data_IF_268033912375
#
_entry.id   IF_268033912375
#
_cell.length_a   1.000
_cell.length_b   1.000
_cell.length_c   1.000
_cell.angle_alpha   90.00
_cell.angle_beta   90.00
_cell.angle_gamma   90.00
#
_symmetry.space_group_name_H-M   'P 1'
#
loop_
_entity.id
_entity.type
_entity.pdbx_description
1 polymer ?
#
# COMPACT_ATOMS: atom_id res chain seq x y z
N UNK A 1 5.76 1.21 -18.50
CA UNK A 1 4.50 2.05 -17.98
C UNK A 1 4.57 2.95 -17.39
N UNK A 2 4.04 4.00 -17.23
CA UNK A 2 4.29 5.14 -16.29
C UNK A 2 3.38 5.13 -15.10
N UNK A 3 3.51 5.57 -13.83
CA UNK A 3 1.89 5.84 -13.31
C UNK A 3 1.81 6.89 -13.57
N UNK A 4 0.24 7.13 -13.50
CA UNK A 4 -0.76 8.09 -13.93
C UNK A 4 -1.98 8.14 -13.27
N UNK A 5 -1.58 9.16 -12.53
CA UNK A 5 -3.49 9.26 -11.26
C UNK A 5 -4.44 9.39 -11.76
N UNK A 6 -5.41 8.89 -12.00
CA UNK A 6 -6.59 9.06 -12.78
C UNK A 6 -7.49 9.48 -11.32
N UNK A 7 -8.20 10.83 -11.24
CA UNK A 7 -8.74 11.18 -10.41
C UNK A 7 -9.94 12.41 -10.80
N UNK A 8 -11.11 12.66 -10.26
CA UNK A 8 -11.80 13.62 -10.36
C UNK A 8 -11.31 14.74 -10.23
N UNK A 9 -10.19 14.52 -8.99
CA UNK A 9 -9.94 15.47 -8.04
C UNK A 9 -8.47 16.01 -8.58
N UNK A 10 -8.51 17.74 -8.53
CA UNK A 10 -6.99 18.17 -8.69
C UNK A 10 -6.38 18.75 -7.41
N UNK A 11 -5.51 18.74 -7.24
CA UNK A 11 -4.27 19.20 -6.19
C UNK A 11 -5.47 20.73 -5.65
N UNK A 12 -5.88 20.56 -4.25
CA UNK A 12 -5.74 22.24 -4.07
C UNK A 12 -5.22 22.34 -2.31
N UNK A 13 -5.63 23.92 -2.28
CA UNK A 13 -4.97 24.03 -0.90
C UNK A 13 -3.56 24.26 -0.89
N UNK A 14 -2.63 23.54 0.16
CA UNK A 14 -1.71 23.22 0.43
C UNK A 14 -0.91 21.88 -0.77
N UNK A 15 -1.86 21.56 -1.42
CA UNK A 15 -1.13 20.19 -1.47
C UNK A 15 -0.12 20.26 -3.00
N UNK A 16 -0.30 21.27 -4.25
CA UNK A 16 0.37 21.48 -5.33
C UNK A 16 1.87 21.53 -4.32
N UNK A 17 1.76 22.57 -3.37
CA UNK A 17 3.05 22.78 -2.93
C UNK A 17 3.73 22.01 -2.08
N UNK A 18 3.04 21.16 -1.41
CA UNK A 18 3.90 20.00 -0.58
C UNK A 18 4.19 18.42 -2.10
N UNK A 19 3.52 18.43 -3.03
CA UNK A 19 3.74 17.44 -3.96
C UNK A 19 4.99 18.17 -4.80
N UNK A 20 5.36 19.62 -4.94
CA UNK A 20 6.37 20.04 -5.45
C UNK A 20 7.32 19.86 -4.56
N UNK A 21 7.40 20.10 -3.17
CA UNK A 21 8.48 19.95 -2.51
C UNK A 21 8.88 18.88 -2.06
N UNK A 22 8.01 17.74 -2.06
CA UNK A 22 8.50 15.89 -1.80
C UNK A 22 8.73 15.18 -2.53
N UNK A 23 8.54 16.13 -4.26
CA UNK A 23 8.93 15.19 -5.22
C UNK A 23 10.34 15.80 -5.21
N UNK A 24 11.00 17.35 -5.36
CA UNK A 24 11.87 17.84 -5.53
C UNK A 24 13.00 17.13 -4.52
N UNK A 25 12.76 16.94 -3.11
CA UNK A 25 13.44 16.57 -2.31
C UNK A 25 13.94 15.08 -2.61
N UNK A 26 12.82 13.54 -2.89
CA UNK A 26 13.17 12.24 -3.28
C UNK A 26 14.41 12.80 -4.68
N UNK A 27 14.05 13.32 -5.56
CA UNK A 27 14.86 13.62 -6.97
C UNK A 27 16.49 14.11 -6.62
N UNK A 28 16.19 14.75 -5.22
CA UNK A 28 17.50 15.91 -4.82
C UNK A 28 18.68 14.34 -4.19
N UNK A 29 17.69 13.24 -3.66
CA UNK A 29 18.51 12.48 -2.94
C UNK A 29 18.01 12.49 -1.31
N UNK A 30 16.83 13.62 -1.11
CA UNK A 30 16.81 13.25 0.55
C UNK A 30 15.79 12.68 1.29
N UNK A 31 16.97 11.47 1.97
CA UNK A 31 16.70 10.09 2.31
C UNK A 31 15.23 9.83 3.40
N UNK A 32 14.80 11.81 4.28
CA UNK A 32 13.79 11.80 4.63
C UNK A 32 13.14 12.84 4.44
N UNK A 33 11.69 12.74 4.42
CA UNK A 33 10.79 13.78 4.88
C UNK A 33 9.47 13.38 5.52
N UNK A 34 9.07 14.29 5.78
CA UNK A 34 7.90 14.52 6.74
C UNK A 34 6.83 15.18 6.28
N UNK A 35 5.58 14.61 5.93
CA UNK A 35 3.89 14.97 5.75
C UNK A 35 3.64 15.85 6.96
N UNK A 36 3.03 16.46 7.16
CA UNK A 36 2.18 16.73 8.11
C UNK A 36 1.02 17.32 7.31
N UNK A 37 -0.27 16.91 7.82
CA UNK A 37 -1.79 17.41 7.71
C UNK A 37 -2.78 16.64 8.72
N UNK A 38 -4.07 17.05 8.24
CA UNK A 38 -5.17 16.57 8.75
C UNK A 38 -5.46 15.38 7.98
N UNK A 39 -6.10 14.25 9.14
CA UNK A 39 -6.41 12.85 8.48
C UNK A 39 -7.38 13.30 7.35
N UNK A 40 -7.61 12.07 6.57
CA UNK A 40 -8.29 11.64 5.80
C UNK A 40 -7.81 11.50 3.85
N UNK A 41 -8.27 11.44 3.37
CA UNK A 41 -7.90 10.95 1.61
C UNK A 41 -7.06 11.96 1.46
N UNK A 42 -7.20 13.54 1.29
CA UNK A 42 -5.94 14.18 1.09
C UNK A 42 -4.69 14.21 1.01
N UNK A 43 -3.90 13.32 2.25
CA UNK A 43 -2.14 12.68 2.24
C UNK A 43 -2.34 11.70 1.38
N UNK A 44 -3.08 11.04 1.25
CA UNK A 44 -2.82 9.56 0.26
C UNK A 44 -3.13 10.55 -1.19
N UNK A 45 -3.70 10.56 -1.45
CA UNK A 45 -3.71 11.98 -2.75
C UNK A 45 -2.80 12.70 -2.81
N UNK A 46 -2.02 13.03 -1.98
CA UNK A 46 -0.91 13.94 -2.30
C UNK A 46 0.45 13.21 -2.89
N UNK A 47 0.31 11.91 -2.00
CA UNK A 47 1.51 10.79 -1.92
C UNK A 47 1.08 10.21 -3.35
N UNK A 48 0.28 9.93 -4.26
CA UNK A 48 -0.09 9.47 -5.01
C UNK A 48 0.33 10.15 -6.61
N UNK A 49 0.24 11.69 -6.46
CA UNK A 49 0.84 12.59 -6.88
C UNK A 49 2.45 12.40 -6.98
N UNK A 50 2.94 12.54 -5.92
CA UNK A 50 4.31 12.52 -5.43
C UNK A 50 4.67 11.48 -6.36
N UNK A 51 4.17 10.14 -6.28
CA UNK A 51 4.60 9.04 -7.00
C UNK A 51 4.43 9.03 -8.37
N UNK A 52 3.98 9.74 -8.73
CA UNK A 52 3.32 10.03 -10.31
C UNK A 52 4.63 10.92 -10.29
N UNK A 53 5.23 12.14 -9.87
CA UNK A 53 5.87 12.92 -10.20
C UNK A 53 7.18 12.15 -10.23
N UNK A 54 7.82 11.60 -9.71
CA UNK A 54 8.98 10.53 -9.26
C UNK A 54 8.86 9.29 -10.04
N UNK A 55 8.42 8.99 -10.36
CA UNK A 55 8.08 7.64 -11.19
C UNK A 55 9.09 6.45 -10.28
N UNK A 56 8.91 6.39 -9.88
CA UNK A 56 9.93 5.45 -8.55
C UNK A 56 8.92 3.98 -8.35
N UNK A 57 9.48 2.98 -8.54
CA UNK A 57 8.61 1.71 -7.07
C UNK A 57 8.45 2.14 -5.77
N UNK A 58 7.19 2.12 -5.63
CA UNK A 58 7.23 2.73 -3.92
C UNK A 58 6.70 1.53 -3.13
N UNK A 59 7.06 1.66 -2.17
CA UNK A 59 6.77 0.74 -0.60
C UNK A 59 6.03 1.69 0.14
N UNK A 60 4.72 1.27 0.37
CA UNK A 60 4.06 2.12 1.68
C UNK A 60 3.67 0.88 2.44
N UNK A 61 4.40 1.61 3.82
CA UNK A 61 3.72 0.90 4.81
C UNK A 61 3.02 1.29 5.76
N UNK A 62 1.94 0.13 6.00
CA UNK A 62 0.69 0.97 7.28
C UNK A 62 1.33 -0.06 8.62
N UNK A 63 0.98 0.61 9.88
CA UNK A 63 1.20 0.28 11.00
C UNK A 63 -0.19 -1.38 11.51
N UNK A 64 -0.64 -1.31 10.65
CA UNK A 64 -1.65 -2.35 11.01
C UNK A 64 -2.28 -3.04 9.46
N UNK A 65 -2.91 -4.06 9.62
CA UNK A 65 -3.82 -4.40 8.27
C UNK A 65 -4.99 -3.44 8.10
N UNK A 66 -5.84 -3.01 8.85
CA UNK A 66 -6.95 -2.04 8.50
C UNK A 66 -6.74 -0.89 7.99
N UNK A 67 -5.32 -0.28 8.13
CA UNK A 67 -5.10 0.80 7.12
C UNK A 67 -4.36 0.21 5.89
N UNK A 68 -3.25 -0.81 6.25
CA UNK A 68 -3.22 -1.35 4.95
C UNK A 68 -4.17 -1.80 3.52
N UNK A 69 -4.97 -2.20 4.06
CA UNK A 69 -6.51 -2.29 3.70
C UNK A 69 -7.25 -1.15 2.85
N UNK A 70 -7.47 0.08 3.75
CA UNK A 70 -7.70 1.31 3.12
C UNK A 70 -6.48 1.52 2.18
N UNK A 71 -5.51 1.72 2.75
CA UNK A 71 -4.69 2.78 1.67
C UNK A 71 -4.67 1.36 0.18
N UNK A 72 -4.32 0.27 0.07
CA UNK A 72 -4.39 -0.21 -0.64
C UNK A 72 -6.09 0.09 -2.01
N UNK A 73 -7.18 -0.14 -1.17
CA UNK A 73 -8.14 0.56 -1.67
C UNK A 73 -7.59 1.72 -2.24
N UNK A 74 -7.50 3.15 -1.87
CA UNK A 74 -7.40 3.98 -2.41
C UNK A 74 -6.50 3.93 -3.53
N UNK A 75 -5.16 3.56 -2.97
CA UNK A 75 -3.86 3.70 -4.26
C UNK A 75 -4.36 2.71 -5.64
N UNK A 76 -5.31 1.58 -5.24
CA UNK A 76 -6.18 1.20 -6.60
C UNK A 76 -7.27 2.23 -7.10
N UNK A 77 -7.62 2.98 -6.52
CA UNK A 77 -8.61 3.62 -7.02
C UNK A 77 -7.94 5.31 -7.93
N UNK A 78 -6.63 5.60 -7.52
CA UNK A 78 -5.56 6.34 -8.30
C UNK A 78 -5.54 6.13 -9.45
N UNK A 79 -4.58 4.54 -9.26
CA UNK A 79 -3.86 3.90 -10.21
C UNK A 79 -4.02 2.76 -10.57
N UNK A 80 -5.70 2.98 -11.73
CA UNK A 80 -6.21 1.54 -11.76
C UNK A 80 -5.61 1.10 -13.25
N UNK A 81 -4.37 1.53 -13.64
CA UNK A 81 -3.39 1.31 -15.06
C UNK A 81 -2.40 0.32 -14.44
N UNK A 82 -2.05 0.93 -13.15
CA UNK A 82 -0.82 0.46 -12.63
C UNK A 82 -0.53 -0.78 -12.12
N UNK A 83 0.52 -1.42 -11.62
CA UNK A 83 0.53 -2.21 -10.59
C UNK A 83 0.46 -2.23 -8.98
N UNK A 84 -0.65 -2.02 -8.36
CA UNK A 84 -0.79 -2.06 -7.22
C UNK A 84 -1.10 -3.41 -6.40
N UNK A 85 -0.04 -3.72 -5.31
CA UNK A 85 0.19 -4.78 -4.89
C UNK A 85 -0.33 -4.95 -3.35
N UNK A 86 -1.29 -6.01 -2.83
CA UNK A 86 -1.04 -6.11 -1.27
C UNK A 86 -0.56 -7.17 -0.80
N UNK A 87 0.42 -6.86 0.48
CA UNK A 87 1.38 -7.75 0.58
C UNK A 87 1.31 -7.79 2.27
N UNK A 88 0.27 -8.15 2.96
CA UNK A 88 0.35 -8.30 4.06
C UNK A 88 0.62 -10.62 4.95
N UNK A 89 1.23 -10.19 5.79
CA UNK A 89 1.06 -11.69 6.34
C UNK A 89 -0.16 -12.31 6.66
N UNK A 90 0.23 -13.76 7.08
CA UNK A 90 -0.99 -14.18 7.40
C UNK A 90 -1.34 -14.45 8.98
N UNK A 91 -0.13 -13.31 9.70
CA UNK A 91 -0.12 -13.04 11.29
C UNK A 91 -1.13 -11.69 11.46
N UNK A 92 -1.21 -11.43 10.73
CA UNK A 92 -2.22 -10.16 10.79
C UNK A 92 -3.40 -10.54 10.20
N UNK A 93 -4.34 -11.55 10.13
CA UNK A 93 -6.09 -12.41 10.12
C UNK A 93 -6.04 -13.21 10.58
N UNK A 94 -5.22 -13.81 11.83
CA UNK A 94 -5.30 -14.65 12.93
C UNK A 94 -5.18 -13.52 14.02
N UNK A 95 -6.22 -13.03 14.31
CA UNK A 95 -5.93 -11.90 15.60
C UNK A 95 -7.06 -13.04 16.99
N UNK A 96 -6.74 -12.48 17.98
CA UNK A 96 -6.77 -13.94 18.94
C UNK A 96 -7.55 -13.12 19.23
N UNK A 97 -9.05 -12.31 19.29
CA UNK A 97 -10.23 -11.91 19.61
C UNK A 97 -10.99 -12.34 18.99
N UNK A 98 -10.29 -12.95 17.65
CA UNK A 98 -11.20 -13.95 16.45
C UNK A 98 -11.51 -15.10 16.63
N UNK A 99 -11.21 -15.74 18.14
CA UNK A 99 -11.02 -17.20 18.38
C UNK A 99 -12.48 -16.87 19.13
N UNK A 100 -13.31 -17.72 18.21
CA UNK A 100 -14.72 -18.11 18.96
C UNK A 100 -14.29 -19.30 18.66
N UNK A 101 -14.99 -20.30 19.63
CA UNK A 101 -15.38 -21.39 18.71
C UNK A 101 -16.17 -21.92 17.73
N UNK A 102 -14.84 -22.64 17.19
CA UNK A 102 -15.53 -22.60 15.94
C UNK A 102 -16.70 -23.76 15.44
N UNK A 103 -17.06 -23.18 14.47
CA UNK A 103 -18.02 -23.86 13.70
C UNK A 103 -17.59 -24.30 12.22
N UNK A 104 -17.54 -25.54 11.88
CA UNK A 104 -16.96 -25.59 10.21
C UNK A 104 -16.69 -24.51 9.10
N UNK A 105 -17.56 -23.53 9.21
CA UNK A 105 -18.33 -22.54 8.54
C UNK A 105 -17.46 -21.77 8.90
N UNK A 106 -16.97 -21.44 9.56
CA UNK A 106 -15.93 -20.09 10.44
C UNK A 106 -14.34 -20.96 9.53
N UNK A 107 -14.03 -22.38 9.97
CA UNK A 107 -12.72 -23.04 9.23
C UNK A 107 -12.96 -22.83 8.25
N UNK A 108 -13.32 -22.80 7.22
CA UNK A 108 -13.85 -23.12 5.54
C UNK A 108 -13.57 -21.17 5.49
N UNK A 109 -14.29 -20.45 5.80
CA UNK A 109 -14.07 -18.62 5.68
C UNK A 109 -12.56 -18.28 6.23
N UNK A 110 -11.65 -18.90 7.24
CA UNK A 110 -9.70 -18.52 7.13
C UNK A 110 -9.50 -19.64 6.41
N UNK A 111 -9.48 -20.75 5.83
CA UNK A 111 -9.17 -21.55 4.72
C UNK A 111 -9.40 -20.25 3.91
N UNK A 112 -10.20 -19.89 3.39
CA UNK A 112 -10.50 -19.17 1.87
C UNK A 112 -9.88 -17.37 1.90
N UNK A 113 -9.88 -17.09 3.07
CA UNK A 113 -8.75 -16.06 3.85
C UNK A 113 -7.06 -16.34 3.02
N UNK A 114 -7.16 -17.36 4.00
CA UNK A 114 -5.39 -17.96 3.26
C UNK A 114 -5.20 -17.81 1.91
N UNK A 115 -6.12 -18.75 1.37
CA UNK A 115 -5.77 -18.66 -0.25
C UNK A 115 -5.79 -17.40 -1.02
N UNK A 116 -6.69 -16.28 -0.42
CA UNK A 116 -6.82 -15.10 -0.86
C UNK A 116 -5.32 -14.32 -0.65
N UNK A 117 -4.78 -14.44 0.65
CA UNK A 117 -3.80 -13.79 1.01
C UNK A 117 -2.43 -14.46 0.22
N UNK A 118 -2.83 -15.52 -0.46
CA UNK A 118 -1.25 -16.40 -0.82
C UNK A 118 -1.37 -15.86 -2.08
N UNK A 119 -2.67 -15.48 -2.98
CA UNK A 119 -2.57 -14.99 -4.34
C UNK A 119 -2.65 -13.63 -4.16
N UNK A 120 -2.80 -12.93 -3.52
CA UNK A 120 -2.16 -11.51 -3.29
C UNK A 120 -0.28 -11.45 -3.15
N UNK A 121 0.25 -12.61 -2.37
CA UNK A 121 1.01 -12.39 -2.11
C UNK A 121 2.37 -12.84 -3.72
N UNK A 122 1.78 -13.83 -3.92
CA UNK A 122 2.05 -14.43 -5.55
C UNK A 122 2.35 -13.29 -6.42
N UNK A 123 0.92 -12.85 -6.28
CA UNK A 123 0.86 -11.44 -7.50
C UNK A 123 2.10 -10.32 -7.08
N UNK A 124 2.02 -10.14 -5.56
CA UNK A 124 2.80 -9.15 -5.57
C UNK A 124 4.40 -9.90 -6.15
N UNK A 125 4.99 -10.93 -5.94
CA UNK A 125 6.32 -11.51 -5.97
C UNK A 125 6.33 -11.83 -7.46
N UNK A 126 5.84 -11.99 -8.43
CA UNK A 126 5.57 -11.85 -9.62
C UNK A 126 5.43 -10.54 -10.46
N UNK A 127 4.99 -9.61 -9.68
CA UNK A 127 4.91 -8.13 -10.41
C UNK A 127 6.62 -7.61 -10.04
N UNK A 128 7.02 -7.75 -9.06
CA UNK A 128 8.27 -7.74 -8.73
C UNK A 128 9.58 -8.24 -9.44
N UNK A 129 9.41 -9.55 -9.88
CA UNK A 129 9.61 -10.25 -10.45
C UNK A 129 9.89 -10.07 -12.07
N UNK A 130 8.77 -9.54 -12.67
CA UNK A 130 8.93 -8.82 -14.08
C UNK A 130 9.15 -7.82 -14.35
N UNK A 131 10.26 -7.03 -13.49
CA UNK A 131 10.88 -5.92 -14.05
C UNK A 131 9.99 -4.81 -13.82
N UNK A 132 8.89 -4.73 -14.02
CA UNK A 132 8.05 -3.65 -14.31
C UNK A 132 8.47 -2.29 -13.16
N UNK A 133 8.33 -1.45 -13.32
CA UNK A 133 8.62 -0.32 -12.58
C UNK A 133 7.60 0.86 -11.71
N UNK A 134 6.03 0.17 -12.58
CA UNK A 134 5.58 1.49 -12.19
C UNK A 134 4.68 0.21 -11.27
N UNK A 135 5.29 0.16 -9.83
CA UNK A 135 4.62 -0.79 -8.66
C UNK A 135 4.49 0.09 -7.74
N UNK A 136 3.36 -0.19 -7.41
CA UNK A 136 3.20 0.08 -5.75
C UNK A 136 2.83 -1.40 -4.71
N UNK A 137 3.74 -1.41 -4.19
CA UNK A 137 3.45 -2.52 -2.76
C UNK A 137 2.71 -1.78 -1.29
N UNK A 138 1.67 -2.73 -0.97
CA UNK A 138 1.26 -1.65 0.29
C UNK A 138 1.01 -3.12 0.87
N UNK A 139 1.92 -2.91 2.39
CA UNK A 139 2.61 -3.84 3.19
C UNK A 139 1.91 -3.54 4.79
N UNK A 140 1.90 -4.58 5.91
CA UNK A 140 1.71 -3.98 7.19
C UNK A 140 2.96 -4.62 7.74
N UNK A 141 3.24 -3.16 8.85
CA UNK A 141 5.30 -3.25 9.51
C UNK A 141 5.33 -5.08 10.09
N UNK A 142 3.90 -5.66 10.48
CA UNK A 142 3.84 -6.84 11.25
C UNK A 142 4.49 -8.02 10.08
N UNK A 143 4.80 -7.52 8.60
CA UNK A 143 5.39 -8.20 7.77
C UNK A 143 7.26 -8.23 7.75
N UNK A 144 7.10 -7.10 7.97
CA UNK A 144 8.62 -6.96 8.11
C UNK A 144 9.14 -8.03 9.75
N UNK A 145 8.76 -8.09 10.62
CA UNK A 145 9.08 -8.90 11.53
C UNK A 145 9.04 -10.25 11.36
N UNK A 146 8.15 -10.68 10.65
CA UNK A 146 7.91 -12.26 9.98
C UNK A 146 9.31 -12.83 9.03
N UNK A 147 10.24 -11.70 8.28
CA UNK A 147 11.02 -11.56 7.30
C UNK A 147 11.88 -11.66 8.68
N UNK A 148 12.50 -10.53 9.48
CA UNK A 148 13.30 -10.20 10.46
C UNK A 148 13.60 -11.44 11.37
N UNK A 149 12.59 -12.40 11.29
CA UNK A 149 13.33 -13.55 12.76
C UNK A 149 12.92 -15.12 11.88
N UNK A 150 14.06 -15.15 12.10
CA UNK A 150 14.26 -16.68 11.84
C UNK A 150 14.03 -17.46 12.52
#
# INVERSE_FOLDING_TARGET
MKFQVVSEYKPTGDQPQAIEKLSKGILNGEKYQTLLGVTGSGKTFTVANVVQEVQRPTLVLAHNKTLAAQLYSEFKQFFPNNSVQYFVSYYDYYQPEAFIPVTGTYIEKDLSINEELEKLRLSTTSALLSGRRDIIVISSVSCLYGIGNP
#
